data_IF_781937990152
#
_entry.id   IF_781937990152
#
_cell.length_a   1.000
_cell.length_b   1.000
_cell.length_c   1.000
_cell.angle_alpha   90.00
_cell.angle_beta   90.00
_cell.angle_gamma   90.00
#
_symmetry.space_group_name_H-M   'P 1'
#
loop_
_entity.id
_entity.type
_entity.pdbx_description
1 polymer ?
#
# COMPACT_ATOMS: atom_id res chain seq x y z
N UNK A 1 -6.93 -17.23 -6.83
CA UNK A 1 -6.61 -16.31 -6.41
C UNK A 1 -6.06 -16.60 -5.18
N UNK A 2 -5.57 -16.33 -4.04
CA UNK A 2 -5.88 -16.62 -2.86
C UNK A 2 -6.38 -14.88 -1.89
N UNK A 3 -7.08 -15.34 -0.41
CA UNK A 3 -7.66 -14.01 -0.22
C UNK A 3 -6.83 -13.08 0.39
N UNK A 4 -5.54 -13.58 0.67
CA UNK A 4 -4.17 -12.62 0.61
C UNK A 4 -4.17 -11.62 -0.20
N UNK A 5 -4.02 -12.10 -1.41
CA UNK A 5 -3.62 -11.81 -2.95
C UNK A 5 -4.79 -10.93 -3.09
N UNK A 6 -5.87 -11.04 -3.24
CA UNK A 6 -6.86 -10.29 -3.58
C UNK A 6 -7.01 -8.78 -2.31
N UNK A 7 -6.63 -9.50 -0.72
CA UNK A 7 -6.04 -8.46 -0.22
C UNK A 7 -5.14 -7.11 -0.27
N UNK A 8 -3.99 -7.68 -1.08
CA UNK A 8 -2.50 -7.13 -1.85
C UNK A 8 -3.11 -6.31 -2.81
N UNK A 9 -4.08 -7.09 -3.95
CA UNK A 9 -4.50 -5.94 -4.71
C UNK A 9 -5.86 -4.98 -4.82
N UNK A 10 -5.91 -4.74 -3.22
CA UNK A 10 -7.35 -3.98 -3.01
C UNK A 10 -6.75 -2.64 -1.92
N UNK A 11 -5.62 -3.05 -1.93
CA UNK A 11 -4.75 -1.93 -1.15
C UNK A 11 -4.01 -1.34 -1.94
N UNK A 12 -3.29 -1.95 -3.05
CA UNK A 12 -2.09 -1.55 -3.54
C UNK A 12 -2.72 -0.60 -5.19
N UNK A 13 -3.85 -0.80 -5.58
CA UNK A 13 -4.44 0.01 -6.55
C UNK A 13 -4.79 1.62 -6.06
N UNK A 14 -5.23 1.41 -5.12
CA UNK A 14 -5.63 2.81 -4.81
C UNK A 14 -4.41 3.69 -4.28
N UNK A 15 -3.70 2.89 -3.43
CA UNK A 15 -2.20 3.61 -2.89
C UNK A 15 -1.43 3.88 -3.94
N UNK A 16 -1.30 3.36 -5.31
CA UNK A 16 -0.63 3.43 -6.66
C UNK A 16 -1.32 4.59 -7.42
N UNK A 17 -2.57 4.46 -7.61
CA UNK A 17 -3.50 5.99 -7.79
C UNK A 17 -3.31 7.14 -6.77
N UNK A 18 -3.44 6.99 -5.76
CA UNK A 18 -3.03 8.19 -5.34
C UNK A 18 -1.42 8.77 -5.43
N UNK A 19 -0.67 7.96 -5.25
CA UNK A 19 0.86 8.17 -5.39
C UNK A 19 1.14 9.47 -7.33
N UNK A 20 -0.04 7.98 -8.15
CA UNK A 20 0.13 8.90 -9.65
C UNK A 20 -0.31 10.41 -9.45
N UNK A 21 -1.57 10.45 -8.78
CA UNK A 21 -1.99 11.92 -8.69
C UNK A 21 -1.33 12.91 -8.50
N UNK A 22 -0.56 12.43 -6.85
CA UNK A 22 0.22 13.68 -6.14
C UNK A 22 1.72 13.89 -6.96
N UNK A 23 2.08 12.80 -7.92
CA UNK A 23 3.04 13.29 -8.44
C UNK A 23 2.75 14.12 -10.00
N UNK A 24 1.88 13.51 -10.58
CA UNK A 24 1.58 14.47 -11.85
C UNK A 24 0.98 16.11 -11.46
N UNK A 25 0.66 16.01 -10.37
CA UNK A 25 -0.31 17.37 -9.72
C UNK A 25 0.99 18.53 -9.46
N UNK A 26 1.32 18.89 -10.32
CA UNK A 26 2.64 20.17 -10.61
C UNK A 26 2.18 21.15 -9.17
N UNK A 27 1.12 20.96 -8.50
CA UNK A 27 0.82 21.98 -6.96
C UNK A 27 1.01 21.12 -6.16
N UNK A 28 1.28 19.81 -6.14
CA UNK A 28 1.36 19.18 -4.93
C UNK A 28 2.27 19.56 -3.94
N UNK A 29 1.87 19.49 -2.58
CA UNK A 29 3.14 19.89 -2.04
C UNK A 29 4.06 19.27 -1.50
N UNK A 30 5.35 19.34 -1.24
CA UNK A 30 6.42 18.09 -0.81
C UNK A 30 6.00 17.41 0.44
N UNK A 31 5.31 17.70 1.27
CA UNK A 31 4.59 17.16 2.48
C UNK A 31 3.51 16.29 2.17
N UNK A 32 2.59 16.43 1.21
CA UNK A 32 1.92 15.62 0.45
C UNK A 32 2.68 14.10 -0.42
N UNK A 33 3.95 14.64 -0.53
CA UNK A 33 4.88 13.24 -1.54
C UNK A 33 5.20 12.16 -0.33
N UNK A 34 5.52 13.28 0.96
CA UNK A 34 6.08 12.44 2.00
C UNK A 34 4.88 11.82 2.69
N UNK A 35 3.55 12.50 2.91
CA UNK A 35 2.50 11.50 3.47
C UNK A 35 2.42 10.44 2.85
N UNK A 36 2.42 10.42 1.35
CA UNK A 36 1.91 9.03 0.46
C UNK A 36 3.20 8.23 0.86
N UNK A 37 4.52 8.43 0.56
CA UNK A 37 5.87 8.07 1.37
C UNK A 37 5.35 6.92 2.54
N UNK A 38 4.92 8.14 3.69
CA UNK A 38 4.75 7.24 4.90
C UNK A 38 3.58 6.08 4.66
N UNK A 39 2.57 6.25 3.54
CA UNK A 39 1.44 5.48 3.32
C UNK A 39 1.90 3.87 2.91
N UNK A 40 2.68 3.90 2.03
CA UNK A 40 3.47 3.49 1.01
C UNK A 40 3.92 2.18 2.32
N UNK A 41 5.13 2.60 3.06
CA UNK A 41 5.87 2.15 4.18
C UNK A 41 5.01 1.65 5.35
N UNK A 42 3.59 1.88 5.75
CA UNK A 42 2.83 1.51 6.13
C UNK A 42 2.40 0.41 5.56
N UNK A 43 1.47 0.54 4.43
CA UNK A 43 1.10 -0.46 3.57
C UNK A 43 1.97 -1.67 3.40
N UNK A 44 3.01 -1.66 2.99
CA UNK A 44 3.83 -2.32 2.84
C UNK A 44 4.18 -3.49 4.58
N UNK A 45 4.26 -3.03 5.26
CA UNK A 45 4.74 -3.37 6.82
C UNK A 45 2.95 -4.15 7.07
N UNK A 46 2.30 -3.53 6.91
CA UNK A 46 0.90 -4.31 7.11
C UNK A 46 0.79 -5.37 6.68
N UNK A 47 0.96 -5.67 5.01
CA UNK A 47 0.57 -6.49 4.30
C UNK A 47 1.75 -7.99 4.66
N UNK A 48 2.90 -7.27 4.79
CA UNK A 48 4.28 -8.29 5.65
C UNK A 48 3.20 -9.28 7.05
N UNK A 49 3.05 -8.06 7.24
CA UNK A 49 2.53 -8.65 8.63
C UNK A 49 1.37 -9.91 8.72
N UNK A 50 0.19 -9.15 7.93
CA UNK A 50 -0.91 -10.36 7.35
C UNK A 50 -0.10 -11.86 6.82
N UNK A 51 0.60 -11.23 5.86
CA UNK A 51 1.19 -12.48 4.96
C UNK A 51 1.63 -13.39 5.98
N UNK A 52 3.00 -13.14 7.16
CA UNK A 52 3.17 -13.98 8.05
C UNK A 52 2.00 -14.91 8.43
N UNK A 53 1.75 -14.09 9.53
CA UNK A 53 0.17 -15.18 10.21
C UNK A 53 -0.74 -15.82 9.64
N UNK A 54 -0.97 -15.22 7.81
CA UNK A 54 -2.01 -16.44 7.50
C UNK A 54 -0.87 -17.69 6.94
N UNK A 55 0.20 -17.56 6.75
CA UNK A 55 1.20 -18.70 6.45
C UNK A 55 1.39 -19.26 7.93
N UNK A 56 1.20 -18.72 8.74
CA UNK A 56 0.96 -19.26 10.01
C UNK A 56 0.10 -20.09 10.28
N UNK A 57 -1.20 -19.81 10.03
CA UNK A 57 -2.64 -20.12 9.79
C UNK A 57 -2.84 -21.32 9.03
N UNK A 58 -1.74 -21.93 7.44
CA UNK A 58 -1.63 -22.66 7.14
C UNK A 58 -1.08 -23.53 7.11
N UNK A 59 -0.14 -24.01 8.07
CA UNK A 59 0.45 -24.93 8.52
C UNK A 59 0.00 -25.57 10.01
#
# INVERSE_FOLDING_TARGET
MNPIDKLYWLGTIPLFLVGTIILVNTNANVSDQFLWLIGVALYVFIMFHIGNKYDEKQK
#
